data_IF_728720410424
#
_entry.id   IF_728720410424
#
_cell.length_a   1.000
_cell.length_b   1.000
_cell.length_c   1.000
_cell.angle_alpha   90.00
_cell.angle_beta   90.00
_cell.angle_gamma   90.00
#
_symmetry.space_group_name_H-M   'P 1'
#
loop_
_entity.id
_entity.type
_entity.pdbx_description
1 polymer ?
#
# COMPACT_ATOMS: atom_id res chain seq x y z
N UNK A 1 -14.06 34.07 -33.84
CA UNK A 1 -15.63 34.25 -33.50
C UNK A 1 -15.31 34.15 -31.84
N UNK A 2 -15.98 35.22 -31.34
CA UNK A 2 -16.56 35.21 -30.12
C UNK A 2 -17.56 34.48 -29.69
N UNK A 3 -18.24 33.91 -28.94
CA UNK A 3 -19.17 33.81 -28.66
C UNK A 3 -19.35 33.44 -27.04
N UNK A 4 -19.82 34.39 -26.08
CA UNK A 4 -20.52 35.11 -24.80
C UNK A 4 -21.62 34.38 -24.42
N UNK A 5 -21.90 33.54 -23.57
CA UNK A 5 -23.08 33.75 -23.00
C UNK A 5 -23.42 33.33 -21.68
N UNK A 6 -24.70 34.30 -21.15
CA UNK A 6 -24.79 34.86 -19.81
C UNK A 6 -25.07 34.15 -18.63
N UNK A 7 -24.80 34.22 -17.63
CA UNK A 7 -25.87 34.49 -16.35
C UNK A 7 -27.04 33.86 -16.15
N UNK A 8 -27.54 33.03 -15.06
CA UNK A 8 -28.51 33.45 -14.47
C UNK A 8 -28.44 32.34 -13.17
N UNK A 9 -28.46 33.66 -11.90
CA UNK A 9 -28.61 33.67 -10.73
C UNK A 9 -30.01 33.36 -10.46
N UNK A 10 -30.33 31.71 -9.47
CA UNK A 10 -31.57 31.64 -8.84
C UNK A 10 -30.94 31.48 -7.33
N UNK A 11 -31.59 32.44 -6.47
CA UNK A 11 -31.48 32.59 -4.73
C UNK A 11 -32.68 31.91 -4.55
N UNK A 12 -32.19 31.04 -3.65
CA UNK A 12 -33.40 30.52 -2.71
C UNK A 12 -33.33 30.45 -1.29
N UNK A 13 -34.14 31.46 -0.79
CA UNK A 13 -34.02 31.56 0.68
C UNK A 13 -35.16 30.49 1.16
N UNK A 14 -34.83 29.97 2.16
CA UNK A 14 -35.65 29.07 3.14
C UNK A 14 -35.09 28.53 4.51
N UNK A 15 -36.47 29.37 5.18
CA UNK A 15 -36.68 29.48 6.71
C UNK A 15 -36.33 28.67 7.78
N UNK A 16 -36.14 29.57 8.70
CA UNK A 16 -35.97 28.99 10.08
C UNK A 16 -37.20 28.12 10.66
N UNK A 17 -37.15 27.39 10.88
CA UNK A 17 -38.15 26.45 12.08
C UNK A 17 -37.79 25.77 12.85
N UNK A 18 -38.01 26.76 14.11
CA UNK A 18 -37.96 26.43 15.58
C UNK A 18 -39.27 25.40 16.28
N UNK A 19 -38.81 24.45 16.74
CA UNK A 19 -39.75 23.91 17.72
C UNK A 19 -39.05 23.05 18.74
N UNK A 20 -39.57 23.22 19.81
CA UNK A 20 -40.02 23.12 20.80
C UNK A 20 -39.79 21.74 21.47
N UNK A 21 -38.81 21.99 22.79
CA UNK A 21 -38.97 21.16 23.73
C UNK A 21 -39.90 19.77 24.27
N UNK A 22 -39.69 18.93 23.73
CA UNK A 22 -40.74 18.22 24.43
C UNK A 22 -40.14 16.95 25.51
N UNK A 23 -40.56 17.08 26.77
CA UNK A 23 -39.98 16.51 28.14
C UNK A 23 -40.92 15.21 27.50
N UNK A 24 -40.75 13.99 27.65
CA UNK A 24 -41.73 12.72 27.82
C UNK A 24 -40.72 11.58 28.59
N UNK A 25 -41.09 11.47 30.16
CA UNK A 25 -40.36 10.25 30.99
C UNK A 25 -40.55 8.86 30.49
N UNK A 26 -39.07 8.43 30.42
CA UNK A 26 -38.91 6.84 31.30
C UNK A 26 -39.98 6.07 30.54
N UNK A 27 -39.30 5.01 29.58
CA UNK A 27 -39.24 3.81 30.49
C UNK A 27 -37.87 3.11 29.76
N UNK A 28 -37.66 2.67 30.82
CA UNK A 28 -36.18 1.61 30.76
C UNK A 28 -36.42 0.57 29.93
N UNK A 29 -36.12 0.55 28.90
CA UNK A 29 -36.26 -0.67 28.04
C UNK A 29 -34.95 -1.38 28.46
N UNK A 30 -34.74 -3.03 28.86
CA UNK A 30 -33.79 -3.43 28.79
C UNK A 30 -32.87 -3.49 27.68
N UNK A 31 -31.72 -3.06 27.87
CA UNK A 31 -31.06 -2.84 26.96
C UNK A 31 -30.07 -4.47 26.85
N UNK A 32 -30.34 -5.56 25.72
CA UNK A 32 -29.90 -6.26 25.76
C UNK A 32 -28.21 -6.27 24.98
N UNK A 33 -27.31 -6.31 25.70
CA UNK A 33 -25.87 -6.53 25.03
C UNK A 33 -25.67 -6.88 23.87
N UNK A 34 -25.30 -5.86 22.98
CA UNK A 34 -25.09 -6.36 21.68
C UNK A 34 -24.14 -7.06 21.59
N UNK A 35 -23.75 -8.20 21.46
CA UNK A 35 -22.63 -9.03 21.49
C UNK A 35 -21.81 -7.76 20.43
N UNK A 36 -20.50 -7.14 20.71
CA UNK A 36 -19.68 -6.60 20.51
C UNK A 36 -19.09 -7.63 19.28
N UNK A 37 -19.09 -8.21 18.27
CA UNK A 37 -18.16 -8.62 17.20
C UNK A 37 -17.02 -7.81 16.84
N UNK A 38 -16.23 -7.66 18.18
CA UNK A 38 -14.96 -7.59 17.30
C UNK A 38 -14.77 -8.14 16.43
N UNK A 39 -15.06 -8.28 14.89
CA UNK A 39 -14.13 -8.37 13.88
C UNK A 39 -12.35 -8.22 14.12
N UNK A 40 -11.93 -8.64 15.02
CA UNK A 40 -10.55 -8.93 14.81
C UNK A 40 -10.09 -9.32 13.39
N UNK A 41 -9.87 -7.91 12.19
CA UNK A 41 -9.34 -7.82 11.43
C UNK A 41 -8.06 -8.67 11.77
N UNK A 42 -7.68 -10.02 11.33
CA UNK A 42 -6.66 -10.41 11.13
C UNK A 42 -5.99 -9.98 10.36
N UNK A 43 -4.91 -8.86 9.91
CA UNK A 43 -4.22 -8.17 9.51
C UNK A 43 -2.95 -9.40 8.85
N UNK A 44 -2.78 -10.26 8.08
CA UNK A 44 -2.06 -10.93 7.69
C UNK A 44 -1.16 -10.01 6.91
N UNK A 45 0.26 -9.41 8.16
CA UNK A 45 1.17 -8.71 7.70
C UNK A 45 1.66 -9.77 6.74
N UNK A 46 2.96 -9.26 5.96
CA UNK A 46 4.06 -10.32 4.93
C UNK A 46 4.95 -10.64 5.73
N UNK A 47 5.38 -11.42 6.35
CA UNK A 47 5.94 -12.07 7.08
C UNK A 47 7.51 -11.44 7.46
N UNK A 48 7.70 -10.86 8.61
CA UNK A 48 8.66 -10.38 9.16
C UNK A 48 10.46 -10.94 8.60
N UNK A 49 11.01 -10.02 8.44
CA UNK A 49 12.63 -10.62 8.39
C UNK A 49 12.96 -9.51 7.49
N UNK A 50 14.57 -10.27 6.78
CA UNK A 50 14.94 -9.33 5.48
C UNK A 50 14.79 -10.26 4.28
N UNK A 51 13.61 -9.95 3.07
CA UNK A 51 13.69 -10.57 2.40
C UNK A 51 14.68 -9.87 1.57
N UNK A 52 15.92 -11.04 0.33
CA UNK A 52 16.69 -10.68 -0.35
C UNK A 52 16.19 -10.87 -1.99
N UNK A 53 15.89 -10.01 -3.26
CA UNK A 53 15.73 -10.41 -4.20
C UNK A 53 16.68 -11.44 -4.83
N UNK A 54 15.84 -12.44 -5.52
CA UNK A 54 16.83 -13.48 -6.13
C UNK A 54 16.87 -13.26 -7.55
N UNK A 55 15.28 -12.68 -8.00
CA UNK A 55 15.11 -12.52 -9.47
C UNK A 55 13.69 -11.30 -9.68
N UNK A 56 14.01 -10.94 -10.73
CA UNK A 56 12.70 -9.73 -10.89
C UNK A 56 12.22 -9.78 -12.67
N UNK A 57 11.31 -9.63 -12.74
CA UNK A 57 11.05 -9.70 -14.68
C UNK A 57 10.01 -8.22 -14.67
N UNK A 58 10.12 -7.44 -15.47
CA UNK A 58 9.39 -6.73 -16.35
C UNK A 58 8.24 -7.29 -17.34
N UNK A 59 7.21 -6.89 -17.44
CA UNK A 59 6.21 -7.39 -18.96
C UNK A 59 6.58 -7.12 -19.95
N UNK A 60 6.82 -8.26 -20.74
CA UNK A 60 7.34 -8.72 -21.98
C UNK A 60 8.73 -8.59 -21.92
N UNK A 61 9.78 -8.48 -20.74
CA UNK A 61 10.87 -8.72 -20.70
C UNK A 61 11.45 -10.26 -20.42
N UNK A 62 12.59 -10.78 -20.49
CA UNK A 62 13.08 -11.94 -19.81
C UNK A 62 13.41 -11.76 -18.67
N UNK A 63 13.66 -12.60 -17.58
CA UNK A 63 13.78 -12.85 -15.85
C UNK A 63 15.05 -12.37 -15.91
N UNK A 64 15.68 -11.75 -14.74
CA UNK A 64 16.77 -10.67 -14.48
C UNK A 64 16.96 -12.08 -13.42
N UNK A 65 18.13 -12.82 -13.07
CA UNK A 65 18.60 -13.27 -12.12
C UNK A 65 19.86 -12.20 -11.35
N UNK A 66 19.32 -12.02 -9.96
CA UNK A 66 20.65 -11.35 -9.04
C UNK A 66 21.52 -11.98 -8.36
N UNK A 67 22.97 -11.80 -9.50
CA UNK A 67 23.56 -12.20 -8.66
C UNK A 67 24.31 -12.07 -7.19
N UNK A 68 23.75 -11.23 -6.91
CA UNK A 68 24.37 -10.23 -5.70
C UNK A 68 22.91 -9.85 -4.44
N UNK A 69 22.57 -11.47 -3.66
CA UNK A 69 21.03 -11.08 -3.16
C UNK A 69 21.37 -10.18 -1.78
N UNK A 70 22.65 -9.93 -1.79
CA UNK A 70 22.99 -8.64 -0.49
C UNK A 70 23.15 -7.56 -1.26
N UNK A 71 22.82 -6.98 -2.50
CA UNK A 71 22.73 -5.85 -3.04
C UNK A 71 21.31 -5.10 -3.02
N UNK A 72 20.30 -6.34 -3.32
CA UNK A 72 18.82 -5.98 -3.42
C UNK A 72 18.41 -6.59 -2.07
N UNK A 73 17.36 -5.80 -1.34
CA UNK A 73 16.78 -6.44 -0.15
C UNK A 73 15.55 -5.62 0.41
N UNK A 74 14.47 -6.30 0.79
CA UNK A 74 13.35 -5.54 1.11
C UNK A 74 12.70 -6.07 2.75
N UNK A 75 12.58 -5.00 3.44
CA UNK A 75 12.56 -5.23 4.93
C UNK A 75 10.56 -4.43 5.14
N UNK A 76 9.63 -5.80 5.15
CA UNK A 76 8.45 -5.07 6.04
C UNK A 76 8.30 -4.61 7.55
N UNK A 77 8.42 -3.94 8.03
CA UNK A 77 8.06 -3.69 9.54
C UNK A 77 6.73 -3.82 9.80
N UNK A 78 6.66 -4.48 11.05
CA UNK A 78 5.80 -3.86 12.02
C UNK A 78 4.54 -2.29 12.31
N UNK A 79 5.43 -1.59 11.86
CA UNK A 79 4.87 -0.19 11.71
C UNK A 79 4.40 0.40 10.79
N UNK A 80 4.31 -0.71 9.88
CA UNK A 80 3.50 -0.29 8.44
C UNK A 80 4.25 0.30 7.34
N UNK A 81 5.72 0.03 7.88
CA UNK A 81 6.55 0.39 7.01
C UNK A 81 7.53 -0.11 5.90
N UNK A 82 7.96 0.08 4.50
CA UNK A 82 8.91 -1.14 3.86
C UNK A 82 10.09 -0.41 3.96
N UNK A 83 11.03 -0.99 4.01
CA UNK A 83 12.46 -0.09 3.54
C UNK A 83 12.95 -1.39 2.69
N UNK A 84 13.57 -0.44 1.88
CA UNK A 84 14.65 -1.23 0.50
C UNK A 84 16.04 -0.60 0.43
N UNK A 85 16.65 -1.59 0.63
CA UNK A 85 18.14 -1.45 -0.40
C UNK A 85 18.03 -1.83 -1.23
N UNK A 86 18.23 -0.85 -2.36
CA UNK A 86 18.70 -0.96 -3.57
C UNK A 86 20.16 -0.81 -4.38
N UNK A 87 20.96 -1.64 -4.11
CA UNK A 87 22.28 -1.65 -4.20
C UNK A 87 22.84 -0.72 -3.41
N UNK A 88 23.52 1.00 -4.00
CA UNK A 88 23.44 1.77 -2.86
C UNK A 88 22.69 2.46 -2.43
N UNK A 89 21.70 2.71 -3.07
CA UNK A 89 20.31 3.30 -2.55
C UNK A 89 19.75 3.02 -1.68
N UNK A 90 19.12 3.60 -0.60
CA UNK A 90 17.82 3.10 0.39
C UNK A 90 16.14 3.93 -0.03
N UNK A 91 15.40 3.72 -0.07
CA UNK A 91 14.03 3.64 0.20
C UNK A 91 13.22 3.44 1.11
N UNK A 92 12.00 4.28 1.23
CA UNK A 92 11.28 4.03 2.08
C UNK A 92 9.84 4.70 1.73
N UNK A 93 8.86 3.89 2.26
CA UNK A 93 7.71 3.90 2.07
C UNK A 93 6.57 3.44 3.13
N UNK A 94 5.01 3.88 3.69
CA UNK A 94 4.45 3.18 4.18
C UNK A 94 3.81 2.12 3.23
N UNK A 95 3.09 0.70 3.96
CA UNK A 95 2.51 0.36 3.34
C UNK A 95 1.10 -1.07 3.85
N UNK A 96 0.08 -1.28 3.11
CA UNK A 96 -0.25 -1.89 3.82
C UNK A 96 -0.94 -3.38 3.11
N UNK A 97 -0.91 -4.29 4.01
CA UNK A 97 -0.65 -5.69 3.49
C UNK A 97 -2.37 -6.46 3.62
N UNK A 98 -3.00 -6.97 3.42
CA UNK A 98 -3.72 -7.76 3.64
C UNK A 98 -4.20 -9.25 3.52
N UNK A 99 -4.43 -10.39 4.18
CA UNK A 99 -4.41 -11.41 4.47
C UNK A 99 -5.42 -12.31 2.71
N UNK A 100 -5.54 -11.53 2.30
CA UNK A 100 -6.24 -12.14 0.66
C UNK A 100 -5.26 -11.66 -0.36
N UNK A 101 -3.73 -11.45 -0.25
CA UNK A 101 -2.46 -11.23 -0.87
C UNK A 101 -2.91 -9.89 -1.07
N UNK A 102 -3.76 -8.94 -1.05
CA UNK A 102 -3.28 -7.54 -1.44
C UNK A 102 -2.52 -6.96 -0.71
N UNK A 103 -1.29 -5.88 -1.19
CA UNK A 103 -0.42 -5.04 -1.04
C UNK A 103 -0.72 -3.14 -1.51
N UNK A 104 -0.19 -2.81 -0.96
CA UNK A 104 -0.80 -1.01 -1.35
C UNK A 104 1.01 -0.53 -0.83
N UNK A 105 1.72 -0.21 -1.62
CA UNK A 105 2.95 0.18 -1.18
C UNK A 105 2.49 1.93 -1.65
N UNK A 106 2.71 3.15 -0.38
CA UNK A 106 2.81 4.04 -1.01
C UNK A 106 3.95 4.99 -1.54
N UNK A 107 3.52 6.18 -1.48
CA UNK A 107 4.77 7.24 -1.80
C UNK A 107 5.86 7.03 -1.31
N UNK A 108 6.63 6.42 -2.64
CA UNK A 108 8.02 5.80 -1.81
C UNK A 108 9.52 6.80 -2.06
N UNK A 109 10.29 7.33 -1.26
CA UNK A 109 11.22 8.59 -1.15
C UNK A 109 12.78 7.22 -1.39
N UNK A 110 14.10 7.92 -2.39
CA UNK A 110 14.74 6.85 -2.13
C UNK A 110 16.16 8.18 -2.08
N UNK A 111 16.98 7.57 -1.36
CA UNK A 111 18.37 8.15 -1.84
C UNK A 111 19.15 8.30 -2.96
N UNK A 112 19.47 9.21 -3.37
CA UNK A 112 20.19 9.32 -4.86
C UNK A 112 21.57 9.01 -5.28
N UNK A 113 22.08 7.87 -4.80
CA UNK A 113 23.63 7.92 -4.86
C UNK A 113 23.95 7.21 -6.39
N UNK A 114 24.83 7.34 -6.88
CA UNK A 114 25.02 6.87 -8.48
C UNK A 114 25.52 5.69 -8.50
N UNK A 115 24.96 4.29 -8.60
CA UNK A 115 25.99 3.43 -8.25
C UNK A 115 25.96 2.77 -9.82
N UNK A 116 27.08 2.22 -9.51
CA UNK A 116 27.68 1.87 -10.90
C UNK A 116 27.77 0.39 -10.98
N UNK A 117 27.16 0.26 -10.17
CA UNK A 117 27.54 -1.67 -10.49
C UNK A 117 26.14 -2.32 -11.40
N UNK A 118 24.94 -1.83 -10.80
CA UNK A 118 23.67 -2.43 -10.84
C UNK A 118 22.82 -1.41 -11.53
N UNK A 119 22.59 -0.29 -12.18
CA UNK A 119 22.13 0.62 -13.18
C UNK A 119 22.02 -0.44 -14.52
N UNK A 120 20.54 -0.20 -14.23
CA UNK A 120 19.47 0.15 -14.09
C UNK A 120 18.27 -0.81 -13.23
N UNK A 121 19.08 -2.13 -12.85
CA UNK A 121 18.46 -2.92 -12.38
C UNK A 121 17.90 -1.99 -10.70
N UNK A 122 18.54 -1.11 -9.93
CA UNK A 122 18.20 -0.34 -8.86
C UNK A 122 16.61 0.43 -8.63
N UNK A 123 16.67 1.13 -10.16
CA UNK A 123 15.63 1.62 -10.44
C UNK A 123 14.17 0.92 -11.07
N UNK A 124 14.65 -0.30 -11.48
CA UNK A 124 13.09 -1.06 -11.76
C UNK A 124 13.29 -1.77 -10.85
N UNK A 125 13.82 -2.29 -9.82
CA UNK A 125 13.37 -3.04 -8.43
C UNK A 125 12.70 -2.04 -7.89
N UNK A 126 13.14 -0.48 -7.20
CA UNK A 126 12.50 -0.13 -6.88
C UNK A 126 11.33 0.50 -7.02
N UNK A 127 11.18 0.84 -8.48
CA UNK A 127 9.34 1.11 -9.17
C UNK A 127 8.39 -0.30 -9.22
N UNK A 128 9.07 -1.43 -9.03
CA UNK A 128 8.47 -2.69 -9.42
C UNK A 128 7.56 -3.04 -7.67
N UNK A 129 9.09 -2.25 -6.50
CA UNK A 129 8.24 -2.68 -5.16
C UNK A 129 7.02 -1.75 -5.10
N UNK A 130 7.21 -0.48 -5.43
CA UNK A 130 5.91 0.53 -5.20
C UNK A 130 5.23 0.71 -5.72
N UNK A 131 5.46 -0.23 -7.12
CA UNK A 131 3.81 -0.70 -7.85
C UNK A 131 3.03 -1.93 -7.51
N UNK A 132 4.12 -2.48 -6.84
CA UNK A 132 3.70 -3.95 -6.22
C UNK A 132 2.31 -3.88 -5.58
N UNK A 133 0.87 -4.80 -6.47
CA UNK A 133 -0.18 -4.50 -5.69
C UNK A 133 -0.63 -5.97 -5.06
N UNK A 134 -0.30 -7.12 -5.41
CA UNK A 134 -0.23 -8.42 -4.62
C UNK A 134 1.25 -9.17 -3.82
N UNK A 135 0.85 -9.76 -3.03
CA UNK A 135 1.79 -10.36 -2.30
C UNK A 135 1.31 -11.86 -2.28
N UNK A 136 2.32 -12.72 -2.09
CA UNK A 136 2.38 -14.18 -1.73
C UNK A 136 3.54 -14.73 -1.58
N UNK A 137 3.36 -15.30 -0.10
CA UNK A 137 4.29 -16.01 0.79
C UNK A 137 4.00 -17.96 0.39
N UNK A 138 4.30 -18.79 -0.36
CA UNK A 138 3.91 -20.13 -0.10
C UNK A 138 4.91 -20.65 0.74
N UNK A 139 5.78 -20.11 1.43
CA UNK A 139 6.39 -21.03 2.08
C UNK A 139 6.83 -19.74 3.30
N UNK A 140 7.82 -20.02 4.44
CA UNK A 140 8.84 -19.30 5.52
C UNK A 140 9.75 -18.65 4.80
N UNK A 141 10.12 -19.15 3.31
CA UNK A 141 11.50 -18.93 2.64
C UNK A 141 11.74 -17.91 1.46
N UNK A 142 9.82 -17.72 1.32
CA UNK A 142 9.83 -17.32 -0.34
C UNK A 142 9.12 -16.49 -0.15
N UNK A 143 9.30 -14.87 -0.55
CA UNK A 143 8.27 -14.35 -1.12
C UNK A 143 7.80 -13.86 -2.67
N UNK A 144 6.72 -13.73 -3.38
CA UNK A 144 6.72 -12.94 -4.54
C UNK A 144 5.78 -11.70 -4.10
N UNK A 145 6.27 -10.57 -4.58
CA UNK A 145 5.76 -9.64 -5.50
C UNK A 145 5.06 -9.30 -6.84
N UNK A 146 3.88 -9.30 -6.89
CA UNK A 146 3.43 -8.53 -8.39
C UNK A 146 3.02 -7.12 -8.35
N UNK A 147 3.75 -6.56 -9.29
CA UNK A 147 3.37 -5.27 -9.90
C UNK A 147 2.39 -5.36 -11.26
N UNK A 148 1.62 -3.81 -11.42
CA UNK A 148 0.94 -4.14 -12.68
C UNK A 148 2.18 -4.11 -14.00
N UNK A 149 2.88 -3.50 -13.56
CA UNK A 149 4.79 -3.94 -14.56
C UNK A 149 5.76 -5.04 -14.41
N UNK A 150 5.01 -5.83 -13.61
CA UNK A 150 6.58 -7.06 -13.40
C UNK A 150 6.25 -7.79 -12.08
N UNK A 151 7.20 -8.46 -11.59
CA UNK A 151 7.12 -9.38 -10.35
C UNK A 151 8.57 -9.39 -9.97
N UNK A 152 8.41 -9.37 -9.11
CA UNK A 152 9.76 -9.96 -7.90
C UNK A 152 9.77 -11.13 -7.14
N UNK A 153 11.33 -11.82 -7.23
CA UNK A 153 10.99 -12.85 -6.46
C UNK A 153 11.91 -12.97 -5.18
N UNK A 154 11.82 -13.12 -3.91
CA UNK A 154 12.52 -12.90 -3.14
C UNK A 154 12.66 -14.36 -2.18
N UNK A 155 14.06 -14.40 -1.52
CA UNK A 155 14.50 -15.80 -0.47
C UNK A 155 14.76 -14.63 0.89
N UNK A 156 14.47 -15.61 1.95
CA UNK A 156 15.62 -15.38 3.12
C UNK A 156 16.44 -15.58 3.31
#
# INVERSE_FOLDING_TARGET
MKTKTALALVGTVWMLALASCGATNGTTLPESPIPGGSSASVSASIPGGTWRLVSLRENGQDEVSISDPGAFNVVFGDDARVQLKADCNRCFAGYTARSNGSLTVGLMGCTRAFCTATAPVDTTFANLVAGAQTWSSPDDGHLELVANTGVLRFQR
#
